data_IF_493007926758
#
_entry.id   IF_493007926758
#
_cell.length_a   1.000
_cell.length_b   1.000
_cell.length_c   1.000
_cell.angle_alpha   90.00
_cell.angle_beta   90.00
_cell.angle_gamma   90.00
#
_symmetry.space_group_name_H-M   'P 1'
#
loop_
_entity.id
_entity.type
_entity.pdbx_description
1 polymer ?
#
# COMPACT_ATOMS: atom_id res chain seq x y z
N UNK A 1 13.65 -4.93 5.14
CA UNK A 1 14.90 -5.45 3.86
C UNK A 1 15.04 -4.68 2.71
N UNK A 2 16.17 -4.45 2.03
CA UNK A 2 16.17 -3.73 0.72
C UNK A 2 15.93 -4.36 0.08
N UNK A 3 14.77 -4.17 -1.46
CA UNK A 3 14.86 -4.59 -2.12
C UNK A 3 15.71 -5.61 -3.34
N UNK A 4 15.30 -7.44 -3.28
CA UNK A 4 16.28 -8.29 -3.49
C UNK A 4 16.00 -7.96 -5.38
N UNK A 5 17.39 -7.94 -5.60
CA UNK A 5 17.45 -8.44 -7.38
C UNK A 5 17.05 -9.78 -7.53
N UNK A 6 15.73 -10.16 -9.07
CA UNK A 6 15.83 -11.19 -9.51
C UNK A 6 15.90 -11.06 -11.08
N UNK A 7 16.65 -12.20 -11.17
CA UNK A 7 17.15 -12.19 -12.96
C UNK A 7 15.77 -12.60 -13.56
N UNK A 8 14.90 -13.75 -12.99
CA UNK A 8 13.96 -14.53 -13.62
C UNK A 8 12.90 -14.52 -12.87
N UNK A 9 11.68 -15.04 -13.71
CA UNK A 9 10.36 -15.27 -12.81
C UNK A 9 10.69 -16.50 -11.69
N UNK A 10 11.31 -17.67 -12.25
CA UNK A 10 11.19 -18.84 -11.33
C UNK A 10 12.16 -18.40 -10.05
N UNK A 11 13.44 -17.95 -9.87
CA UNK A 11 13.41 -17.28 -8.64
C UNK A 11 12.89 -16.39 -7.55
N UNK A 12 12.08 -15.38 -8.59
CA UNK A 12 10.76 -15.03 -7.70
C UNK A 12 9.97 -15.46 -7.44
N UNK A 13 9.25 -16.66 -8.06
CA UNK A 13 7.85 -17.55 -6.97
C UNK A 13 8.94 -18.17 -6.19
N UNK A 14 9.86 -19.07 -6.29
CA UNK A 14 10.91 -19.92 -5.33
C UNK A 14 11.13 -18.91 -3.63
N UNK A 15 11.43 -17.30 -4.30
CA UNK A 15 11.59 -16.15 -3.10
C UNK A 15 10.31 -16.53 -2.33
N UNK A 16 8.99 -16.31 -3.33
CA UNK A 16 7.89 -16.07 -2.93
C UNK A 16 7.10 -16.69 -2.00
N UNK A 17 7.19 -18.14 -2.47
CA UNK A 17 7.18 -19.27 -1.57
C UNK A 17 7.30 -19.28 -0.44
N UNK A 18 8.89 -19.17 -0.42
CA UNK A 18 9.78 -19.18 1.24
C UNK A 18 9.09 -18.18 1.83
N UNK A 19 9.38 -16.52 1.01
CA UNK A 19 8.69 -15.80 2.17
C UNK A 19 7.37 -15.98 2.71
N UNK A 20 6.36 -16.80 2.41
CA UNK A 20 4.96 -17.06 2.92
C UNK A 20 4.74 -18.34 3.08
N UNK A 21 6.15 -19.10 3.41
CA UNK A 21 5.81 -20.69 3.92
C UNK A 21 5.09 -21.28 3.14
N UNK A 22 5.21 -21.12 1.77
CA UNK A 22 4.26 -22.15 1.12
C UNK A 22 4.90 -23.42 0.68
N UNK A 23 4.07 -24.61 0.32
CA UNK A 23 4.72 -25.51 -0.20
C UNK A 23 4.73 -25.49 -1.84
N UNK A 24 4.74 -26.20 -2.37
CA UNK A 24 4.78 -25.96 -4.35
C UNK A 24 3.33 -25.96 -4.36
N UNK A 25 2.43 -27.04 -3.40
CA UNK A 25 0.73 -28.02 -3.51
C UNK A 25 0.54 -26.64 -2.88
N UNK A 26 0.64 -26.07 -1.77
CA UNK A 26 0.13 -24.42 -1.22
C UNK A 26 -0.25 -23.23 -2.62
N UNK A 27 0.84 -23.32 -3.15
CA UNK A 27 1.14 -22.75 -4.48
C UNK A 27 0.52 -22.82 -5.27
N UNK A 28 0.85 -24.08 -6.02
CA UNK A 28 -0.47 -24.87 -6.91
C UNK A 28 -1.82 -24.74 -6.97
N UNK A 29 -2.78 -25.17 -5.93
CA UNK A 29 -4.13 -24.66 -5.32
C UNK A 29 -4.72 -23.75 -5.90
N UNK A 30 -4.18 -22.21 -5.28
CA UNK A 30 -4.88 -21.31 -5.73
C UNK A 30 -4.60 -20.84 -7.44
N UNK A 31 -4.19 -20.94 -8.15
CA UNK A 31 -3.33 -20.91 -9.45
C UNK A 31 -4.36 -22.41 -10.50
N UNK A 32 -5.04 -23.09 -9.65
CA UNK A 32 -5.44 -24.05 -10.32
C UNK A 32 -3.84 -24.55 -11.29
N UNK A 33 -3.48 -25.26 -11.44
CA UNK A 33 -2.48 -25.83 -11.64
C UNK A 33 -1.90 -27.07 -10.75
N UNK A 34 -1.36 -28.01 -11.48
CA UNK A 34 -0.64 -29.19 -11.02
C UNK A 34 1.06 -28.83 -10.47
N UNK A 35 1.56 -29.18 -9.50
CA UNK A 35 2.45 -28.96 -9.08
C UNK A 35 3.71 -29.12 -9.72
N UNK A 36 4.10 -29.73 -11.07
CA UNK A 36 5.00 -30.21 -12.04
C UNK A 36 4.75 -28.85 -13.14
N UNK A 37 4.47 -28.21 -12.97
CA UNK A 37 3.77 -26.81 -13.71
C UNK A 37 4.27 -25.96 -12.79
N UNK A 38 3.96 -25.80 -11.42
CA UNK A 38 4.84 -24.96 -10.45
C UNK A 38 6.40 -25.31 -10.57
N UNK A 39 6.83 -26.43 -9.94
CA UNK A 39 8.21 -27.08 -10.41
C UNK A 39 8.72 -26.08 -11.75
N UNK A 40 8.40 -26.30 -13.24
CA UNK A 40 8.81 -25.93 -14.33
C UNK A 40 9.02 -24.18 -14.07
N UNK A 41 7.89 -23.53 -13.49
CA UNK A 41 7.95 -22.19 -13.81
C UNK A 41 9.12 -21.60 -12.49
N UNK A 42 9.24 -22.71 -11.39
CA UNK A 42 10.20 -22.59 -10.48
C UNK A 42 12.13 -22.50 -11.23
N UNK A 43 11.88 -23.13 -11.89
CA UNK A 43 12.79 -24.15 -12.95
C UNK A 43 13.06 -23.31 -13.97
N UNK A 44 12.62 -21.94 -14.09
CA UNK A 44 12.22 -21.96 -15.96
C UNK A 44 12.17 -22.52 -16.50
N UNK A 45 11.77 -23.71 -17.16
CA UNK A 45 11.75 -24.47 -18.37
C UNK A 45 10.40 -24.43 -19.06
N UNK A 46 9.83 -23.32 -18.71
CA UNK A 46 8.25 -22.89 -19.42
C UNK A 46 7.50 -21.26 -18.77
N UNK A 47 7.65 -20.22 -19.32
CA UNK A 47 6.84 -19.14 -19.42
C UNK A 47 5.78 -19.78 -19.24
N UNK A 48 5.19 -18.37 -17.99
CA UNK A 48 3.80 -18.57 -17.74
C UNK A 48 2.57 -18.31 -19.23
N UNK A 49 1.63 -18.16 -19.75
CA UNK A 49 1.14 -17.83 -20.34
C UNK A 49 0.38 -17.01 -19.85
N UNK A 50 -0.14 -15.66 -21.00
CA UNK A 50 -1.18 -14.46 -20.42
C UNK A 50 -1.81 -15.31 -19.66
N UNK A 51 -3.10 -15.73 -19.93
CA UNK A 51 -4.42 -16.34 -19.40
C UNK A 51 -3.85 -16.95 -17.66
N UNK A 52 -2.95 -17.43 -17.47
CA UNK A 52 -1.75 -17.57 -15.90
C UNK A 52 -1.52 -16.57 -15.53
N UNK A 53 -1.13 -15.35 -15.84
CA UNK A 53 -0.65 -14.01 -15.39
C UNK A 53 -1.42 -13.69 -14.22
N UNK A 54 -2.80 -13.66 -14.80
CA UNK A 54 -4.02 -12.43 -14.13
C UNK A 54 -4.21 -13.55 -12.74
N UNK A 55 -4.03 -14.93 -12.80
CA UNK A 55 -4.63 -16.37 -11.72
C UNK A 55 -3.29 -15.50 -10.92
N UNK A 56 -1.90 -15.40 -11.34
CA UNK A 56 -0.16 -15.48 -10.39
C UNK A 56 -0.50 -14.14 -9.64
N UNK A 57 -1.17 -13.00 -10.37
CA UNK A 57 -0.93 -11.45 -10.12
C UNK A 57 -2.27 -11.51 -8.97
N UNK A 58 -3.42 -12.52 -9.20
CA UNK A 58 -4.34 -12.01 -8.48
C UNK A 58 -4.26 -13.21 -7.01
N UNK A 59 -3.11 -14.39 -7.15
CA UNK A 59 -3.05 -15.23 -5.97
C UNK A 59 -1.93 -14.40 -5.39
N UNK A 60 -0.65 -13.94 -6.04
CA UNK A 60 0.14 -13.29 -5.19
C UNK A 60 0.12 -12.04 -4.76
N UNK A 61 -0.48 -11.15 -5.70
CA UNK A 61 -0.34 -9.83 -5.42
C UNK A 61 1.14 -8.72 -5.98
N UNK A 62 2.11 -9.61 -6.65
CA UNK A 62 3.25 -9.32 -7.40
C UNK A 62 2.51 -8.27 -8.48
N UNK A 63 2.96 -7.46 -8.85
CA UNK A 63 2.76 -6.40 -9.45
C UNK A 63 3.21 -7.05 -10.93
N UNK A 64 1.54 -6.92 -12.14
CA UNK A 64 1.87 -7.34 -13.00
C UNK A 64 3.01 -6.76 -14.02
N UNK A 65 3.51 -5.60 -13.57
CA UNK A 65 5.35 -5.57 -14.74
C UNK A 65 6.20 -6.26 -13.78
N UNK A 66 6.06 -6.40 -12.62
CA UNK A 66 6.73 -7.58 -12.32
C UNK A 66 7.16 -8.77 -12.82
N UNK A 67 6.00 -9.66 -12.91
CA UNK A 67 5.52 -10.78 -13.32
C UNK A 67 6.34 -10.48 -15.28
N UNK A 68 5.50 -9.27 -15.87
CA UNK A 68 6.17 -9.37 -17.43
C UNK A 68 7.35 -9.29 -17.44
N UNK A 69 8.05 -8.40 -16.69
CA UNK A 69 9.72 -8.17 -17.30
C UNK A 69 10.22 -9.37 -16.97
N UNK A 70 9.75 -10.27 -16.10
CA UNK A 70 10.81 -11.52 -15.75
C UNK A 70 10.25 -12.96 -16.42
N UNK A 71 8.97 -12.82 -17.01
CA UNK A 71 8.64 -13.67 -17.66
C UNK A 71 8.49 -13.57 -19.16
N UNK A 72 9.73 -13.57 -19.55
CA UNK A 72 10.54 -13.17 -20.65
C UNK A 72 11.37 -14.37 -21.42
N UNK A 73 11.51 -14.58 -22.22
CA UNK A 73 12.86 -15.51 -23.42
C UNK A 73 14.12 -14.56 -22.63
N UNK A 74 13.72 -13.21 -23.32
CA UNK A 74 15.11 -12.35 -22.21
C UNK A 74 14.85 -11.24 -21.12
N UNK A 75 14.51 -11.94 -20.02
CA UNK A 75 14.22 -11.10 -18.99
C UNK A 75 14.88 -9.93 -18.73
N UNK A 76 13.94 -8.67 -18.12
CA UNK A 76 14.84 -7.52 -17.36
C UNK A 76 14.87 -7.77 -15.80
N UNK A 77 16.09 -7.61 -15.72
CA UNK A 77 16.37 -7.56 -14.00
C UNK A 77 15.29 -6.87 -13.62
N UNK A 78 14.48 -6.94 -12.29
CA UNK A 78 13.87 -6.50 -11.51
C UNK A 78 14.09 -6.88 -10.28
N UNK A 79 14.58 -5.66 -9.14
CA UNK A 79 14.72 -5.65 -7.26
C UNK A 79 13.42 -5.85 -7.53
N UNK A 80 12.70 -6.02 -5.99
CA UNK A 80 11.28 -6.98 -5.67
C UNK A 80 11.77 -6.64 -4.09
N UNK A 81 10.25 -5.87 -3.50
CA UNK A 81 10.71 -6.29 -1.78
C UNK A 81 8.97 -6.69 -1.25
N UNK A 82 8.72 -7.81 -1.20
CA UNK A 82 7.30 -8.50 -0.39
C UNK A 82 6.99 -7.48 0.10
N UNK A 83 7.56 -7.01 0.92
CA UNK A 83 7.18 -6.70 2.83
C UNK A 83 5.89 -5.15 2.07
N UNK A 84 6.52 -4.79 1.12
CA UNK A 84 6.39 -3.32 0.83
C UNK A 84 5.95 -3.32 -0.82
N UNK A 85 5.71 -4.39 -1.05
CA UNK A 85 5.37 -4.73 -2.67
C UNK A 85 5.46 -3.94 -3.36
N UNK A 86 6.80 -3.80 -3.63
CA UNK A 86 7.25 -2.03 -4.69
C UNK A 86 8.54 -2.74 -5.28
N UNK A 87 8.76 -2.36 -6.38
CA UNK A 87 9.84 -2.88 -7.35
C UNK A 87 10.34 -1.94 -7.91
N UNK A 88 11.56 -2.19 -8.63
CA UNK A 88 12.17 -1.23 -9.25
C UNK A 88 13.04 -1.69 -10.69
N UNK A 89 13.43 -1.19 -11.80
CA UNK A 89 14.30 -1.95 -12.56
C UNK A 89 15.37 -1.35 -12.26
N UNK A 90 15.96 -0.13 -11.60
CA UNK A 90 17.53 0.25 -11.25
C UNK A 90 17.52 0.41 -9.87
N UNK A 91 18.67 0.54 -9.55
CA UNK A 91 18.71 0.77 -8.20
C UNK A 91 18.48 2.40 -7.50
N UNK A 92 18.90 3.36 -8.66
CA UNK A 92 18.47 4.26 -7.97
C UNK A 92 17.01 4.89 -7.93
N UNK A 93 15.74 4.22 -8.36
CA UNK A 93 14.63 3.90 -8.56
C UNK A 93 14.41 3.30 -7.04
N UNK A 94 15.32 2.55 -6.38
CA UNK A 94 14.99 1.67 -4.96
C UNK A 94 14.76 2.26 -4.03
N UNK A 95 15.27 4.18 -3.92
CA UNK A 95 15.65 5.25 -2.94
C UNK A 95 13.78 5.24 -2.36
N UNK A 96 13.46 5.51 -1.52
CA UNK A 96 12.18 6.45 -0.70
C UNK A 96 12.17 7.29 -1.35
N UNK A 97 11.20 8.15 -1.53
CA UNK A 97 11.43 9.58 -2.13
C UNK A 97 11.43 10.37 -0.92
N UNK A 98 12.27 11.67 -1.33
CA UNK A 98 12.72 12.56 -0.27
C UNK A 98 11.46 13.98 -0.74
N UNK A 99 11.00 13.91 0.54
CA UNK A 99 9.79 14.47 0.68
C UNK A 99 9.93 16.01 -0.02
N UNK A 100 11.08 16.78 0.20
CA UNK A 100 11.38 18.12 -0.27
C UNK A 100 11.63 18.20 -1.66
N UNK A 101 11.73 17.12 -2.20
CA UNK A 101 11.49 17.15 -3.71
C UNK A 101 9.76 16.51 -3.84
N UNK A 102 8.85 16.56 -3.21
CA UNK A 102 7.70 16.11 -3.57
C UNK A 102 7.17 17.37 -3.35
N UNK A 103 7.16 17.89 -2.12
CA UNK A 103 6.85 19.21 -2.49
C UNK A 103 7.07 20.42 -3.19
N UNK A 104 8.36 20.27 -3.61
CA UNK A 104 9.15 21.18 -4.92
C UNK A 104 8.33 20.69 -6.20
N UNK A 105 7.58 19.82 -6.26
CA UNK A 105 7.43 18.97 -7.32
C UNK A 105 5.12 18.60 -7.06
N UNK A 106 4.82 19.22 -6.22
CA UNK A 106 3.44 18.98 -6.10
C UNK A 106 2.51 19.32 -6.99
N UNK A 107 2.59 19.71 -7.74
CA UNK A 107 1.64 20.22 -9.33
C UNK A 107 1.85 19.01 -10.36
N UNK A 108 2.34 17.94 -10.01
CA UNK A 108 2.80 16.76 -10.68
C UNK A 108 1.63 15.81 -10.83
N UNK A 109 1.61 15.29 -11.83
CA UNK A 109 -0.03 14.89 -12.02
C UNK A 109 0.18 13.58 -13.32
N UNK A 110 -0.68 12.40 -12.20
CA UNK A 110 -1.09 11.24 -13.07
C UNK A 110 -2.59 10.93 -13.70
N UNK A 111 -2.38 10.73 -14.89
CA UNK A 111 -4.05 9.85 -15.22
C UNK A 111 -4.35 8.37 -14.62
N UNK A 112 -3.08 7.87 -14.00
CA UNK A 112 -3.39 6.12 -13.47
C UNK A 112 -4.02 6.47 -11.87
N UNK A 113 -4.24 7.86 -11.29
CA UNK A 113 -3.94 8.63 -10.05
C UNK A 113 -5.66 8.44 -10.54
N UNK A 114 -6.68 7.84 -9.16
CA UNK A 114 -7.91 8.11 -9.42
C UNK A 114 -9.10 7.95 -7.81
N UNK A 115 -10.18 7.98 -7.84
CA UNK A 115 -11.04 8.35 -6.41
C UNK A 115 -11.12 6.69 -6.46
N UNK A 116 -11.24 5.98 -4.94
CA UNK A 116 -11.82 4.80 -5.03
C UNK A 116 -13.55 5.13 -4.90
N UNK A 117 -14.16 4.66 -6.45
CA UNK A 117 -15.53 4.99 -6.55
C UNK A 117 -16.24 3.57 -6.54
N UNK A 118 -15.53 2.09 -7.69
CA UNK A 118 -16.01 0.95 -7.85
C UNK A 118 -16.62 -0.38 -6.50
N UNK A 119 -16.39 -1.22 -6.11
CA UNK A 119 -16.67 -2.44 -5.59
C UNK A 119 -15.32 -3.12 -6.19
N UNK A 120 -14.87 -3.47 -7.31
CA UNK A 120 -13.76 -3.68 -7.86
C UNK A 120 -12.68 -2.76 -7.23
N UNK A 121 -12.59 -1.52 -6.91
CA UNK A 121 -11.59 -0.60 -6.19
C UNK A 121 -11.22 -1.04 -4.97
N UNK A 122 -12.62 -1.29 -4.34
CA UNK A 122 -12.86 -1.33 -2.96
C UNK A 122 -12.47 -3.36 -2.62
N UNK A 123 -12.25 -3.86 -3.25
CA UNK A 123 -12.04 -5.14 -2.81
C UNK A 123 -10.40 -5.41 -3.39
N UNK A 124 -9.78 -4.68 -3.90
CA UNK A 124 -8.22 -4.72 -4.32
C UNK A 124 -8.07 -4.28 -3.24
N UNK A 125 -8.09 -2.89 -2.50
CA UNK A 125 -7.69 -2.20 -1.52
C UNK A 125 -8.14 -3.03 -0.34
N UNK A 126 -9.27 -3.41 -0.31
CA UNK A 126 -9.69 -4.27 1.02
C UNK A 126 -8.91 -5.57 0.68
N UNK A 127 -8.38 -6.37 0.01
CA UNK A 127 -7.70 -7.83 -0.67
C UNK A 127 -6.11 -7.14 -0.18
N UNK A 128 -5.45 -6.42 -0.47
CA UNK A 128 -4.01 -5.69 -0.04
C UNK A 128 -3.84 -5.48 0.96
N UNK A 129 -4.79 -4.70 1.94
CA UNK A 129 -4.84 -4.74 3.21
C UNK A 129 -4.62 -5.84 4.31
N UNK A 130 -5.86 -6.69 3.62
CA UNK A 130 -6.10 -8.40 4.19
C UNK A 130 -4.21 -8.88 4.46
N UNK A 131 -3.66 -8.68 3.30
CA UNK A 131 -2.38 -9.42 3.04
C UNK A 131 -1.27 -8.81 4.11
N UNK A 132 -1.81 -7.22 4.30
CA UNK A 132 -0.71 -6.20 4.99
C UNK A 132 -0.77 -6.94 6.63
N UNK A 133 -1.75 -6.71 7.22
CA UNK A 133 -2.34 -6.61 8.24
C UNK A 133 -3.18 -7.93 8.74
N UNK A 134 -3.23 -8.11 10.29
CA UNK A 134 -3.81 -9.10 11.18
C UNK A 134 -5.29 -8.45 11.31
N UNK A 135 -6.14 -9.00 11.62
CA UNK A 135 -7.56 -9.36 11.42
C UNK A 135 -7.71 -8.17 12.49
N UNK A 136 -6.96 -7.80 13.58
CA UNK A 136 -7.52 -6.94 14.91
C UNK A 136 -6.92 -5.78 14.33
N UNK A 137 -5.85 -5.60 13.07
CA UNK A 137 -5.30 -3.99 12.55
C UNK A 137 -6.19 -3.65 11.06
N UNK A 138 -7.29 -4.65 10.83
CA UNK A 138 -8.10 -4.57 9.81
C UNK A 138 -9.19 -3.80 9.77
N UNK A 139 -10.05 -2.16 9.09
CA UNK A 139 -11.19 -2.15 8.98
C UNK A 139 -12.20 -2.85 8.34
N UNK A 140 -13.40 -3.09 8.43
CA UNK A 140 -14.38 -3.69 7.66
C UNK A 140 -14.92 -2.61 5.99
N UNK A 141 -15.06 -3.66 5.50
CA UNK A 141 -15.23 -3.00 4.09
C UNK A 141 -16.42 -1.95 3.81
N UNK A 142 -17.00 -2.10 4.62
CA UNK A 142 -18.36 -0.63 4.90
C UNK A 142 -17.49 0.29 5.42
N UNK A 143 -16.92 0.51 6.39
CA UNK A 143 -15.81 1.65 6.95
C UNK A 143 -14.76 2.14 5.72
N UNK A 144 -14.13 1.26 4.85
CA UNK A 144 -13.68 2.03 3.48
C UNK A 144 -14.61 2.66 2.61
N UNK A 145 -15.82 1.78 2.49
CA UNK A 145 -16.45 2.34 1.32
C UNK A 145 -17.21 4.01 1.84
N UNK A 146 -18.03 4.03 3.14
CA UNK A 146 -18.15 4.73 3.44
C UNK A 146 -17.02 6.47 3.42
N UNK A 147 -15.42 5.91 3.86
CA UNK A 147 -14.72 7.03 4.05
C UNK A 147 -14.06 7.08 2.44
N UNK A 148 -14.70 6.38 1.50
CA UNK A 148 -14.45 6.74 0.02
C UNK A 148 -15.35 7.72 -0.27
N UNK A 149 -16.76 7.27 0.20
CA UNK A 149 -17.02 8.48 -0.44
C UNK A 149 -17.56 9.97 0.56
N UNK A 150 -17.23 9.85 1.83
CA UNK A 150 -17.10 11.05 2.46
C UNK A 150 -15.37 12.22 2.33
N UNK A 151 -14.57 11.62 1.91
CA UNK A 151 -12.87 12.17 1.35
C UNK A 151 -12.65 11.78 0.29
N UNK A 152 -13.41 11.44 -0.63
CA UNK A 152 -12.83 10.77 -2.15
C UNK A 152 -11.53 11.27 -2.69
N UNK A 153 -10.63 12.30 -2.56
CA UNK A 153 -9.86 13.09 -2.62
C UNK A 153 -8.52 12.87 -2.28
N UNK A 154 -8.85 11.83 -0.80
CA UNK A 154 -7.85 10.95 0.00
C UNK A 154 -7.84 9.78 0.06
N UNK A 155 -9.24 9.13 -0.62
CA UNK A 155 -9.10 7.86 -0.59
C UNK A 155 -8.86 7.46 -2.13
N UNK A 156 -7.94 6.86 -3.06
CA UNK A 156 -7.57 6.61 -4.17
C UNK A 156 -6.78 5.73 -4.55
N UNK A 157 -6.77 5.05 -5.66
CA UNK A 157 -6.21 4.74 -6.35
C UNK A 157 -5.34 4.29 -7.60
N UNK A 158 -4.47 3.73 -7.40
CA UNK A 158 -3.72 3.51 -8.37
C UNK A 158 -4.08 2.23 -10.02
N UNK A 159 -3.71 3.08 -11.03
CA UNK A 159 -4.24 1.63 -11.97
C UNK A 159 -3.25 1.92 -13.03
N UNK A 160 -3.08 0.45 -13.73
CA UNK A 160 -1.99 0.91 -14.87
C UNK A 160 -3.48 0.96 -16.53
N UNK A 161 -2.29 1.19 -17.25
CA UNK A 161 -3.57 1.03 -18.83
C UNK A 161 -4.37 -0.08 -18.63
N UNK A 162 -4.04 -1.38 -18.53
CA UNK A 162 -4.61 -2.39 -18.45
C UNK A 162 -5.46 -2.41 -17.40
N UNK A 163 -5.98 -1.90 -16.49
CA UNK A 163 -6.67 -1.79 -15.09
C UNK A 163 -6.37 -2.68 -14.13
N UNK A 164 -4.57 -2.90 -14.02
CA UNK A 164 -4.37 -3.79 -13.08
C UNK A 164 -4.22 -2.52 -11.99
N UNK A 165 -4.26 -3.21 -10.41
CA UNK A 165 -4.11 -2.22 -9.43
C UNK A 165 -2.90 -2.17 -9.25
N UNK A 166 -2.37 -0.73 -8.72
CA UNK A 166 -0.72 -0.27 -8.68
C UNK A 166 -0.77 0.28 -7.55
N UNK A 167 -1.48 0.70 -6.35
CA UNK A 167 -1.39 0.72 -5.20
C UNK A 167 -2.78 1.80 -4.85
N UNK A 168 -2.53 2.40 -3.90
CA UNK A 168 -3.83 3.50 -3.47
C UNK A 168 -3.10 4.33 -2.18
N UNK A 169 -3.79 4.69 -1.69
CA UNK A 169 -4.12 5.88 -0.32
C UNK A 169 -5.54 5.86 0.29
N UNK A 170 -5.70 5.12 1.22
CA UNK A 170 -7.03 5.63 1.96
C UNK A 170 -6.67 6.29 3.23
N UNK A 171 -7.27 6.80 3.54
CA UNK A 171 -7.98 7.87 4.75
C UNK A 171 -9.27 7.63 5.67
N UNK A 172 -9.31 7.45 6.84
CA UNK A 172 -10.68 7.47 7.41
C UNK A 172 -10.56 8.44 8.77
N UNK A 173 -11.70 9.87 8.00
CA UNK A 173 -11.77 10.59 9.05
C UNK A 173 -12.51 10.50 10.23
N UNK A 174 -11.77 10.21 10.97
CA UNK A 174 -12.54 9.86 12.23
C UNK A 174 -12.81 10.92 13.11
N UNK A 175 -13.72 10.90 14.57
CA UNK A 175 -14.41 11.80 15.56
C UNK A 175 -12.94 11.44 16.71
N UNK A 176 -12.99 12.72 16.82
CA UNK A 176 -11.56 12.99 18.19
C UNK A 176 -12.02 12.21 18.94
N UNK A 177 -12.82 11.24 19.55
CA UNK A 177 -13.39 10.74 20.59
C UNK A 177 -12.70 9.23 20.50
N UNK A 178 -12.63 9.38 18.94
CA UNK A 178 -12.18 7.62 18.71
C UNK A 178 -10.39 7.64 18.78
N UNK A 179 -10.05 8.63 17.56
CA UNK A 179 -8.70 8.96 17.82
C UNK A 179 -7.94 8.75 18.98
N UNK A 180 -8.33 9.50 20.10
CA UNK A 180 -7.98 9.52 21.33
C UNK A 180 -8.28 7.81 22.28
N UNK A 181 -8.66 7.55 21.76
CA UNK A 181 -9.06 5.65 22.51
C UNK A 181 -8.22 4.48 21.68
N UNK A 182 -7.84 5.03 20.25
CA UNK A 182 -6.74 4.43 19.41
C UNK A 182 -5.02 5.41 20.12
N UNK A 183 -5.17 6.28 19.86
CA UNK A 183 -3.97 6.57 20.77
C UNK A 183 -3.58 5.83 21.97
N UNK A 184 -4.47 5.83 23.12
CA UNK A 184 -4.37 5.01 23.99
C UNK A 184 -4.30 3.75 24.59
N UNK A 185 -4.48 3.07 22.93
CA UNK A 185 -4.45 1.43 22.54
C UNK A 185 -5.72 0.89 23.40
N UNK A 186 -6.91 1.22 23.27
CA UNK A 186 -7.82 1.23 24.10
C UNK A 186 -8.91 0.64 23.37
N UNK A 187 -8.79 0.38 21.87
CA UNK A 187 -9.47 0.08 20.39
C UNK A 187 -8.68 -0.37 19.99
N UNK A 188 -8.77 -0.87 18.47
CA UNK A 188 -8.69 -1.43 17.54
C UNK A 188 -8.88 -1.02 15.93
N UNK A 189 -8.20 -1.19 15.34
CA UNK A 189 -8.65 -0.60 13.81
C UNK A 189 -10.00 -1.57 13.37
N UNK A 190 -9.95 -2.95 13.73
CA UNK A 190 -11.04 -3.71 13.77
C UNK A 190 -12.40 -3.49 14.66
N UNK A 191 -12.26 -2.50 15.23
CA UNK A 191 -13.02 -1.97 16.20
C UNK A 191 -14.01 -0.88 16.13
N UNK A 192 -13.66 0.08 14.94
CA UNK A 192 -14.14 1.18 14.58
C UNK A 192 -14.60 0.86 13.38
N UNK A 193 -15.95 1.68 13.13
CA UNK A 193 -17.39 1.26 12.81
C UNK A 193 -17.89 2.28 11.97
N UNK A 194 -18.43 2.40 10.42
CA UNK A 194 -19.16 3.50 10.01
C UNK A 194 -19.70 4.82 10.91
N UNK A 195 -20.28 4.58 12.26
CA UNK A 195 -20.24 5.42 12.86
C UNK A 195 -19.37 6.19 13.99
N UNK A 196 -17.91 6.05 13.62
CA UNK A 196 -16.94 6.31 13.83
C UNK A 196 -16.56 7.24 13.14
N UNK A 197 -17.03 7.27 11.93
CA UNK A 197 -16.52 8.63 10.90
C UNK A 197 -17.18 9.87 10.96
N UNK A 198 -16.41 10.99 10.52
CA UNK A 198 -17.39 11.82 10.14
C UNK A 198 -18.24 12.11 9.48
N UNK A 199 -19.31 13.00 9.22
CA UNK A 199 -20.02 13.32 8.02
C UNK A 199 -19.64 14.08 6.93
N UNK A 200 -18.91 15.06 7.00
CA UNK A 200 -18.35 16.16 6.53
C UNK A 200 -17.16 16.44 7.06
N UNK A 201 -15.91 16.25 6.24
CA UNK A 201 -14.83 16.58 6.54
C UNK A 201 -14.38 18.17 6.98
N UNK A 202 -15.31 19.08 6.20
CA UNK A 202 -15.03 20.76 6.16
C UNK A 202 -15.80 21.05 7.55
N UNK A 203 -16.90 20.52 8.06
CA UNK A 203 -17.73 20.89 9.18
C UNK A 203 -17.36 20.16 10.14
N UNK A 204 -16.56 19.13 10.61
CA UNK A 204 -16.50 18.27 11.72
C UNK A 204 -15.34 18.28 12.12
N UNK A 205 -14.70 19.13 11.78
CA UNK A 205 -12.91 18.96 12.35
C UNK A 205 -12.18 17.41 12.27
N UNK A 206 -12.00 16.65 11.51
CA UNK A 206 -11.77 15.22 11.80
C UNK A 206 -10.52 15.18 12.25
N UNK A 207 -10.27 13.92 12.47
CA UNK A 207 -8.68 13.33 13.01
C UNK A 207 -8.04 12.58 11.48
N UNK A 208 -7.46 13.44 10.42
CA UNK A 208 -7.32 12.38 9.34
C UNK A 208 -6.57 10.75 9.49
N UNK A 209 -6.93 9.97 9.20
CA UNK A 209 -6.22 8.80 10.16
C UNK A 209 -6.30 7.91 8.81
N UNK A 210 -4.52 8.11 8.44
CA UNK A 210 -4.45 7.39 7.28
C UNK A 210 -4.01 5.56 7.72
N UNK A 211 -4.86 4.66 6.83
CA UNK A 211 -4.71 3.19 7.05
C UNK A 211 -3.53 2.60 6.50
N UNK A 212 -3.43 2.89 5.25
CA UNK A 212 -2.50 2.28 4.28
C UNK A 212 -2.17 3.11 3.01
N UNK A 213 -0.79 3.25 2.25
CA UNK A 213 -0.07 4.20 1.02
C UNK A 213 0.69 3.30 1.09
N UNK A 214 0.41 3.02 -0.36
CA UNK A 214 1.05 1.78 -1.08
C UNK A 214 1.35 2.48 -2.55
N UNK A 215 2.42 2.27 -3.22
CA UNK A 215 2.98 2.00 -4.54
C UNK A 215 3.42 1.14 -4.95
N UNK A 216 3.49 0.48 -5.99
CA UNK A 216 4.49 -0.69 -7.09
C UNK A 216 5.83 -0.15 -6.98
N UNK A 217 5.88 1.41 -7.50
CA UNK A 217 7.10 2.10 -7.46
C UNK A 217 7.47 3.29 -6.62
N UNK A 218 8.51 3.55 -6.76
CA UNK A 218 9.13 5.19 -5.58
C UNK A 218 8.46 6.49 -6.41
N UNK A 219 8.10 6.02 -7.72
CA UNK A 219 7.57 7.16 -9.01
C UNK A 219 6.27 7.14 -8.25
N UNK A 220 5.49 6.09 -8.72
CA UNK A 220 4.21 6.27 -8.34
C UNK A 220 3.73 6.43 -6.77
N UNK A 221 4.41 6.81 -5.88
CA UNK A 221 4.52 6.72 -4.62
C UNK A 221 4.43 8.84 -4.30
N UNK A 222 5.55 9.12 -4.90
CA UNK A 222 5.40 10.76 -5.24
C UNK A 222 4.51 11.26 -5.90
N UNK A 223 4.11 10.74 -6.96
CA UNK A 223 2.24 11.11 -7.37
C UNK A 223 1.38 11.07 -6.13
N UNK A 224 0.70 10.14 -5.20
CA UNK A 224 0.10 10.24 -4.09
C UNK A 224 0.93 10.73 -3.40
N UNK A 225 1.44 10.92 -3.17
CA UNK A 225 2.18 11.72 -2.03
C UNK A 225 1.79 13.50 -2.28
N UNK A 226 2.37 13.93 -3.76
CA UNK A 226 2.13 15.38 -3.82
C UNK A 226 0.92 15.27 -3.87
N UNK A 227 -0.11 14.65 -4.97
CA UNK A 227 -1.63 14.53 -4.32
C UNK A 227 -2.36 15.35 -3.28
N UNK A 228 -1.50 14.05 -2.16
CA UNK A 228 -2.35 14.02 -0.88
C UNK A 228 -1.65 15.32 0.09
N UNK A 229 0.02 16.03 -0.22
CA UNK A 229 0.28 17.50 0.29
C UNK A 229 -0.76 18.58 0.07
N UNK A 230 -1.09 18.63 -1.25
CA UNK A 230 -1.66 19.71 -2.10
C UNK A 230 -3.35 19.61 -1.33
N UNK A 231 -3.80 18.71 -1.00
CA UNK A 231 -4.95 18.50 -0.71
C UNK A 231 -5.49 19.67 0.83
N UNK A 232 -4.32 19.23 1.42
CA UNK A 232 -3.97 19.83 2.91
C UNK A 232 -3.52 21.09 2.61
N UNK A 233 -2.56 21.46 1.14
CA UNK A 233 -1.82 23.28 0.94
C UNK A 233 -3.11 23.73 0.69
N UNK A 234 -4.16 23.26 -0.30
CA UNK A 234 -4.74 24.06 -0.75
C UNK A 234 -6.59 24.16 0.20
N UNK A 235 -6.66 23.59 1.08
CA UNK A 235 -7.85 23.55 2.09
C UNK A 235 -7.49 24.55 2.71
N UNK A 236 -5.76 24.85 3.47
CA UNK A 236 -6.08 25.85 4.74
C UNK A 236 -6.67 25.07 5.44
N UNK A 237 -6.77 23.92 6.04
CA UNK A 237 -8.09 23.12 6.77
C UNK A 237 -7.32 24.04 8.52
N UNK A 238 -8.18 24.83 8.83
CA UNK A 238 -7.54 24.91 10.55
C UNK A 238 -7.59 23.87 11.53
N UNK A 239 -6.46 23.37 11.76
CA UNK A 239 -6.20 22.71 13.32
C UNK A 239 -6.36 21.18 12.95
N UNK A 240 -6.31 20.54 11.75
CA UNK A 240 -6.42 19.07 11.26
C UNK A 240 -5.56 18.67 12.27
N UNK A 241 -5.21 17.16 12.18
CA UNK A 241 -4.53 16.04 13.18
C UNK A 241 -4.95 15.31 11.55
N UNK A 242 -3.49 14.54 11.70
CA UNK A 242 -3.08 13.26 11.07
C UNK A 242 -2.68 12.31 11.82
N UNK A 243 -3.46 11.08 11.90
CA UNK A 243 -3.19 9.86 12.56
C UNK A 243 -2.30 9.06 11.64
N UNK A 244 -1.23 8.53 11.48
CA UNK A 244 -1.12 7.26 10.67
C UNK A 244 -0.39 6.57 11.32
N UNK A 245 -0.89 4.81 10.83
CA UNK A 245 -0.35 3.40 11.25
C UNK A 245 0.45 3.26 10.09
N UNK A 246 1.64 2.88 10.70
CA UNK A 246 2.36 2.19 9.75
C UNK A 246 3.23 0.85 10.46
N UNK A 247 3.16 -0.03 9.59
CA UNK A 247 3.77 -1.38 9.52
C UNK A 247 4.62 -1.57 8.75
N UNK A 248 4.91 -0.53 7.89
CA UNK A 248 6.18 -0.70 6.76
C UNK A 248 7.31 0.30 7.04
N UNK A 249 9.01 -0.13 6.29
CA UNK A 249 9.74 0.60 6.35
C UNK A 249 9.62 1.90 5.81
N UNK A 250 9.40 2.13 4.46
CA UNK A 250 9.02 3.40 3.59
C UNK A 250 7.98 4.40 4.16
N UNK A 251 6.95 3.63 4.69
CA UNK A 251 5.60 4.81 5.02
C UNK A 251 6.44 5.27 6.48
N UNK A 252 7.38 4.72 7.33
CA UNK A 252 8.20 5.10 8.30
C UNK A 252 8.94 6.18 8.04
N UNK A 253 9.80 6.07 7.26
CA UNK A 253 10.87 7.23 7.18
C UNK A 253 10.13 8.54 5.80
N UNK A 254 8.76 8.08 5.52
CA UNK A 254 7.90 9.46 4.93
C UNK A 254 7.76 10.04 6.18
N UNK A 255 6.95 9.25 7.10
CA UNK A 255 6.27 10.02 8.75
C UNK A 255 7.74 10.92 8.99
N UNK A 256 8.58 10.24 9.33
CA UNK A 256 9.55 10.74 9.81
C UNK A 256 10.15 12.18 9.03
N UNK A 257 10.35 12.02 7.71
CA UNK A 257 10.65 13.54 6.55
C UNK A 257 9.63 14.03 6.68
N UNK A 258 8.23 14.01 7.07
CA UNK A 258 7.46 14.59 7.34
C UNK A 258 6.87 15.46 8.52
N UNK A 259 7.70 14.90 9.60
CA UNK A 259 7.65 15.37 10.58
C UNK A 259 7.12 15.24 11.89
N UNK A 260 6.40 13.91 11.51
CA UNK A 260 5.30 13.41 12.21
C UNK A 260 6.08 12.65 13.67
N UNK A 261 5.59 13.24 14.50
CA UNK A 261 5.65 12.75 16.37
C UNK A 261 5.40 11.43 16.15
N UNK A 262 6.44 10.49 16.95
CA UNK A 262 5.88 9.02 16.84
C UNK A 262 5.35 8.86 18.39
N UNK A 263 4.29 8.29 18.42
CA UNK A 263 3.41 8.48 19.70
C UNK A 263 3.95 7.39 20.50
N UNK A 264 3.05 5.94 19.85
CA UNK A 264 3.81 4.89 20.11
C UNK A 264 3.94 3.25 19.10
N UNK A 265 4.77 2.55 20.11
CA UNK A 265 5.75 1.40 18.78
C UNK A 265 4.93 0.60 19.61
N UNK A 266 4.28 -0.79 18.95
CA UNK A 266 3.97 -1.93 19.47
C UNK A 266 4.67 -3.23 18.11
N UNK A 267 5.37 -4.41 19.13
CA UNK A 267 5.86 -5.01 18.58
C UNK A 267 4.64 -6.43 17.96
N UNK A 268 3.85 -6.56 16.64
CA UNK A 268 3.49 -7.84 16.22
C UNK A 268 4.17 -8.82 15.74
N UNK A 269 3.89 -10.53 16.53
CA UNK A 269 4.54 -11.38 16.49
C UNK A 269 3.79 -11.84 14.71
N UNK A 270 3.43 -11.69 14.01
CA UNK A 270 3.17 -12.63 12.79
C UNK A 270 3.66 -12.16 11.66
N UNK A 271 3.93 -12.38 10.69
CA UNK A 271 4.35 -12.62 9.39
C UNK A 271 4.89 -11.09 9.07
N UNK A 272 6.33 -10.75 9.35
CA UNK A 272 7.41 -9.71 8.93
C UNK A 272 7.58 -9.17 10.21
N UNK A 273 8.88 -8.98 10.24
CA UNK A 273 9.63 -8.18 11.15
C UNK A 273 9.74 -6.58 11.36
N UNK A 274 8.19 -6.15 11.34
CA UNK A 274 7.85 -4.95 11.66
C UNK A 274 6.71 -4.37 12.59
N UNK A 275 7.92 -3.66 13.71
CA UNK A 275 6.79 -2.66 14.76
C UNK A 275 6.08 -1.87 13.90
N UNK A 276 4.76 -2.06 14.25
CA UNK A 276 3.80 -1.43 14.51
C UNK A 276 3.81 0.11 14.76
N UNK A 277 3.94 1.41 14.34
CA UNK A 277 4.47 2.39 15.04
C UNK A 277 3.52 3.24 14.72
N UNK A 278 3.14 4.30 15.46
CA UNK A 278 1.94 5.23 15.00
C UNK A 278 2.43 6.87 15.07
N UNK A 279 1.92 7.02 14.43
CA UNK A 279 2.42 8.57 13.95
C UNK A 279 1.00 9.37 14.02
N UNK A 280 1.99 11.25 14.67
CA UNK A 280 0.60 12.09 14.97
C UNK A 280 1.31 13.17 14.21
N UNK A 281 0.99 13.97 13.14
CA UNK A 281 1.04 15.24 13.22
C UNK A 281 -0.32 15.90 12.20
N UNK A 282 0.81 16.96 11.19
CA UNK A 282 0.41 17.61 10.31
C UNK A 282 1.17 17.51 9.05
N UNK A 283 0.91 17.72 7.68
CA UNK A 283 1.37 18.25 6.74
C UNK A 283 1.59 19.81 6.18
N UNK A 284 2.48 20.01 7.66
CA UNK A 284 3.27 21.46 7.69
C UNK A 284 3.58 21.47 6.12
N UNK A 285 3.23 22.55 5.43
CA UNK A 285 3.27 22.95 4.28
C UNK A 285 4.36 24.17 4.90
N UNK A 286 5.71 23.36 5.57
CA UNK A 286 6.92 24.10 5.36
C UNK A 286 7.47 24.91 4.27
N UNK A 287 6.57 25.73 4.08
CA UNK A 287 7.20 26.86 3.08
C UNK A 287 8.11 27.67 4.29
N UNK A 288 9.45 27.27 4.25
CA UNK A 288 10.04 28.38 5.02
C UNK A 288 11.04 29.00 3.53
#
# INVERSE_FOLDING_TARGET
>A
MPMRRYDTLGELLVAYRKFNNLSQVDFASPLNIDVRTTQRWENNLSIVKPAKENDLINATLIPHQVIRNLNSTIPIPTYYDFVIRKYSTSRLGMKTPDIEWVKANININTKQLKSIETKADLEDVYKYLTRQYTTKNRFSIEVLEKASKVCPELNLILRNNGQYYMGHYSIIPIREYVYNRIKNKEITNSEITIHDLVENVERDNPVFYSISHSAETNDLLEYLLAKIIKYFQDRNIPNYKIASFSNRHDTRIISEQMGFKLIWKHKDKIHLQNNIDFFEGRYNGAIF
#
